data_IF_166857145481
#
_entry.id   IF_166857145481
#
_cell.length_a   1.000
_cell.length_b   1.000
_cell.length_c   1.000
_cell.angle_alpha   90.00
_cell.angle_beta   90.00
_cell.angle_gamma   90.00
#
_symmetry.space_group_name_H-M   'P 1'
#
loop_
_entity.id
_entity.type
_entity.pdbx_description
1 polymer ?
#
# COMPACT_ATOMS: atom_id res chain seq x y z
N UNK A 1 -11.40 32.01 4.83
CA UNK A 1 -11.22 30.73 5.26
C UNK A 1 -10.94 29.83 4.25
N UNK A 2 -9.04 29.55 3.90
CA UNK A 2 -9.03 29.32 2.81
C UNK A 2 -9.12 27.81 2.76
N UNK A 3 -10.19 27.22 2.30
CA UNK A 3 -9.96 25.94 1.60
C UNK A 3 -9.69 25.94 0.33
N UNK A 4 -8.05 25.53 0.68
CA UNK A 4 -7.51 24.74 -0.17
C UNK A 4 -7.87 23.10 -0.74
N UNK A 5 -8.93 23.20 -1.13
CA UNK A 5 -9.19 21.85 -1.63
C UNK A 5 -8.28 21.23 -2.39
N UNK A 6 -6.89 20.97 -1.46
CA UNK A 6 -5.79 20.25 -2.24
C UNK A 6 -6.44 18.60 -2.48
N UNK A 7 -5.99 18.08 -3.35
CA UNK A 7 -6.20 16.61 -3.55
C UNK A 7 -5.70 15.70 -2.50
N UNK A 8 -6.09 15.38 -1.71
CA UNK A 8 -5.84 14.42 -0.70
C UNK A 8 -6.12 13.16 -1.14
N UNK A 9 -5.18 11.81 -0.90
CA UNK A 9 -5.34 11.05 -0.95
C UNK A 9 -6.71 10.33 -0.43
N UNK A 10 -7.15 10.65 0.65
CA UNK A 10 -7.96 10.60 1.50
C UNK A 10 -9.54 11.20 0.97
N UNK A 11 -9.15 12.43 0.55
CA UNK A 11 -10.50 13.04 -0.39
C UNK A 11 -10.49 12.47 -1.69
N UNK A 12 -9.86 11.47 -2.54
CA UNK A 12 -9.87 10.77 -3.81
C UNK A 12 -9.99 9.53 -2.88
N UNK A 13 -10.54 9.18 -1.47
CA UNK A 13 -11.35 7.60 -1.46
C UNK A 13 -9.91 6.71 -1.37
N UNK A 14 -8.83 7.29 -0.91
CA UNK A 14 -7.60 5.93 -0.56
C UNK A 14 -7.64 6.17 0.99
N UNK A 15 -7.72 4.78 1.74
CA UNK A 15 -7.23 5.46 3.45
C UNK A 15 -5.72 4.36 3.05
N UNK A 16 -4.97 4.60 3.81
CA UNK A 16 -3.82 4.28 3.86
C UNK A 16 -3.71 2.98 4.81
N UNK A 17 -4.00 3.52 6.07
CA UNK A 17 -3.93 2.07 7.04
C UNK A 17 -4.68 0.78 6.52
N UNK A 18 -5.73 1.04 5.18
CA UNK A 18 -6.60 -0.12 4.98
C UNK A 18 -5.31 -0.74 4.46
N UNK A 19 -5.05 0.17 3.38
CA UNK A 19 -3.65 -0.47 2.10
C UNK A 19 -2.04 -1.30 3.13
N UNK A 20 -2.03 -0.64 4.50
CA UNK A 20 -1.19 -0.86 4.86
C UNK A 20 -1.41 -2.72 5.77
N UNK A 21 -2.68 -2.78 6.36
CA UNK A 21 -3.06 -3.90 6.45
C UNK A 21 -3.72 -5.19 5.15
N UNK A 22 -3.24 -4.82 4.14
CA UNK A 22 -3.73 -5.49 2.91
C UNK A 22 -2.15 -5.94 2.76
N UNK A 23 -1.00 -4.78 2.30
CA UNK A 23 0.05 -5.36 2.67
C UNK A 23 0.82 -6.61 3.19
N UNK A 24 0.39 -6.34 4.89
CA UNK A 24 1.23 -7.10 5.72
C UNK A 24 0.08 -8.71 5.78
N UNK A 25 -0.85 -8.60 5.21
CA UNK A 25 -1.86 -9.76 4.57
C UNK A 25 -1.53 -10.88 3.66
N UNK A 26 -0.98 -9.99 2.80
CA UNK A 26 -0.42 -10.57 1.23
C UNK A 26 0.85 -10.64 1.58
N UNK A 27 2.24 -10.29 2.39
CA UNK A 27 2.99 -10.77 2.56
C UNK A 27 3.76 -11.96 2.46
N UNK A 28 2.49 -13.22 3.31
CA UNK A 28 2.85 -14.66 3.10
C UNK A 28 3.11 -15.00 1.94
N UNK A 29 1.38 -14.74 1.15
CA UNK A 29 1.55 -15.75 -0.13
C UNK A 29 2.19 -15.03 -1.07
N UNK A 30 2.57 -13.39 -0.92
CA UNK A 30 3.04 -13.34 -2.18
C UNK A 30 5.02 -14.06 -1.88
N UNK A 31 5.63 -14.32 -0.81
CA UNK A 31 6.81 -14.71 -0.55
C UNK A 31 7.12 -16.00 -1.14
N UNK A 32 5.47 -16.90 -0.79
CA UNK A 32 5.87 -18.08 -1.30
C UNK A 32 5.83 -18.27 -3.19
N UNK A 33 5.65 -17.23 -3.90
CA UNK A 33 5.66 -16.96 -5.24
C UNK A 33 7.36 -16.24 -5.58
N UNK A 34 8.12 -15.86 -5.09
CA UNK A 34 9.22 -15.63 -4.79
C UNK A 34 10.28 -16.47 -5.77
N UNK A 35 11.06 -15.84 -6.56
CA UNK A 35 11.86 -16.43 -7.21
C UNK A 35 13.53 -16.23 -7.13
N UNK A 36 14.73 -17.02 -7.65
CA UNK A 36 15.90 -16.34 -7.06
C UNK A 36 15.91 -14.90 -7.81
N UNK A 37 15.95 -14.52 -8.62
CA UNK A 37 16.25 -13.40 -9.21
C UNK A 37 15.92 -12.14 -8.63
N UNK A 38 14.63 -12.11 -7.55
CA UNK A 38 13.91 -10.73 -7.10
C UNK A 38 15.18 -10.34 -6.22
N UNK A 39 15.50 -9.54 -5.99
CA UNK A 39 15.89 -9.25 -4.60
C UNK A 39 14.83 -8.08 -4.22
N UNK A 40 15.16 -8.00 -2.71
CA UNK A 40 14.22 -7.47 -1.81
C UNK A 40 12.47 -8.29 -1.49
N UNK A 41 11.65 -7.58 -1.05
CA UNK A 41 10.35 -8.22 -0.46
C UNK A 41 9.16 -6.70 -0.72
N UNK A 42 7.93 -7.64 -0.61
CA UNK A 42 6.58 -6.51 -0.61
C UNK A 42 7.03 -5.81 0.75
N UNK A 43 6.64 -4.16 0.70
CA UNK A 43 6.66 -3.55 1.68
C UNK A 43 8.33 -2.77 2.02
#
# INVERSE_FOLDING_TARGET
MSETTGASYAAAGVDIDAGDRAVELMKEWVRKTQRPEVLGGLG
#
